data_IF_779117527305
#
_entry.id   IF_779117527305
#
_cell.length_a   1.000
_cell.length_b   1.000
_cell.length_c   1.000
_cell.angle_alpha   90.00
_cell.angle_beta   90.00
_cell.angle_gamma   90.00
#
_symmetry.space_group_name_H-M   'P 1'
#
loop_
_entity.id
_entity.type
_entity.pdbx_description
1 polymer ?
#
# COMPACT_ATOMS: atom_id res chain seq x y z
N UNK A 1 40.21 -12.76 19.69
CA UNK A 1 39.20 -13.94 20.66
C UNK A 1 38.73 -14.95 19.44
N UNK A 2 37.97 -15.76 20.18
CA UNK A 2 37.23 -17.06 18.85
C UNK A 2 36.19 -16.33 18.09
N UNK A 3 36.34 -17.00 16.53
CA UNK A 3 35.31 -16.31 15.68
C UNK A 3 34.23 -16.43 15.63
N UNK A 4 33.47 -15.56 15.09
CA UNK A 4 31.85 -16.11 15.48
C UNK A 4 30.99 -16.98 15.19
N UNK A 5 31.71 -17.84 14.39
CA UNK A 5 30.99 -19.06 14.18
C UNK A 5 31.68 -20.00 15.40
N UNK A 6 32.67 -19.87 15.96
CA UNK A 6 33.31 -20.67 17.46
C UNK A 6 32.58 -20.36 18.38
N UNK A 7 31.84 -19.54 18.38
CA UNK A 7 30.87 -19.01 19.81
C UNK A 7 30.01 -20.11 20.19
N UNK A 8 29.76 -20.25 21.60
CA UNK A 8 28.53 -20.85 22.08
C UNK A 8 27.32 -20.72 21.32
N UNK A 9 26.68 -19.94 20.71
CA UNK A 9 25.97 -19.26 19.64
C UNK A 9 26.68 -18.45 19.08
N UNK A 10 26.42 -19.22 17.56
CA UNK A 10 26.80 -18.25 16.40
C UNK A 10 25.75 -17.56 15.80
N UNK A 11 25.69 -16.76 15.41
CA UNK A 11 25.70 -15.74 14.37
C UNK A 11 25.67 -15.87 12.91
N UNK A 12 26.42 -16.80 12.50
CA UNK A 12 26.23 -16.96 10.96
C UNK A 12 25.01 -17.76 10.59
N UNK A 13 24.55 -17.30 9.15
CA UNK A 13 23.23 -17.87 9.15
C UNK A 13 24.09 -19.37 8.00
N UNK A 14 22.81 -20.18 7.87
CA UNK A 14 22.43 -21.25 6.89
C UNK A 14 22.07 -20.34 6.07
N UNK A 15 22.74 -20.55 4.74
CA UNK A 15 22.67 -19.92 3.03
C UNK A 15 22.07 -20.97 2.10
N UNK A 16 21.32 -21.22 1.67
CA UNK A 16 20.39 -21.60 0.55
C UNK A 16 19.85 -20.79 -0.39
N UNK A 17 20.59 -21.36 -1.80
CA UNK A 17 19.60 -20.43 -3.08
C UNK A 17 18.98 -21.57 -3.59
N UNK A 18 17.98 -21.32 -4.24
CA UNK A 18 16.64 -21.88 -5.18
C UNK A 18 16.75 -21.13 -6.29
N UNK A 19 17.09 -22.07 -7.15
CA UNK A 19 16.39 -21.35 -8.95
C UNK A 19 15.30 -21.62 -9.66
N UNK A 20 15.08 -21.31 -10.03
CA UNK A 20 13.61 -22.20 -11.18
C UNK A 20 12.49 -22.10 -10.53
N UNK A 21 12.21 -20.95 -9.83
CA UNK A 21 11.01 -20.68 -9.18
C UNK A 21 10.28 -19.98 -10.50
N UNK A 22 8.90 -21.09 -10.23
CA UNK A 22 8.06 -20.63 -11.12
C UNK A 22 6.56 -19.46 -10.60
N UNK A 23 6.29 -18.07 -11.22
CA UNK A 23 4.98 -17.68 -11.09
C UNK A 23 4.00 -18.34 -10.52
N UNK A 24 3.40 -18.61 -9.24
CA UNK A 24 2.51 -19.14 -8.22
C UNK A 24 3.31 -19.94 -7.16
N UNK A 25 4.38 -19.45 -7.24
CA UNK A 25 5.67 -20.23 -6.39
C UNK A 25 5.41 -19.81 -4.74
N UNK A 26 5.54 -20.11 -3.74
CA UNK A 26 4.94 -19.30 -2.47
C UNK A 26 6.11 -20.30 -1.68
N UNK A 27 6.36 -18.98 -0.37
CA UNK A 27 6.98 -19.25 0.43
C UNK A 27 6.12 -18.98 1.64
N UNK A 28 6.45 -19.65 2.65
CA UNK A 28 5.71 -19.57 3.83
C UNK A 28 6.85 -19.44 4.97
N UNK A 29 6.81 -18.63 6.39
CA UNK A 29 7.97 -18.50 7.39
C UNK A 29 7.06 -17.84 8.59
N UNK A 30 7.45 -18.82 9.25
CA UNK A 30 6.71 -19.03 10.62
C UNK A 30 7.88 -19.58 11.59
N UNK A 31 7.64 -18.38 13.04
CA UNK A 31 8.37 -19.00 13.92
C UNK A 31 8.08 -20.47 14.65
N UNK A 32 8.75 -21.26 15.52
CA UNK A 32 8.41 -22.43 16.36
C UNK A 32 7.19 -22.48 17.04
N UNK A 33 6.71 -21.41 17.46
CA UNK A 33 4.84 -21.32 17.99
C UNK A 33 3.98 -22.10 16.88
N UNK A 34 4.21 -22.04 15.44
CA UNK A 34 3.75 -22.74 14.41
C UNK A 34 3.96 -24.15 14.25
N UNK A 35 5.49 -24.31 14.45
CA UNK A 35 6.42 -25.47 13.93
C UNK A 35 6.29 -26.75 15.29
N UNK A 36 6.00 -26.01 16.37
CA UNK A 36 5.87 -27.14 17.28
C UNK A 36 4.43 -27.66 17.74
N UNK A 37 3.31 -27.38 16.80
CA UNK A 37 1.90 -27.92 16.47
C UNK A 37 1.32 -28.40 15.43
N UNK A 38 2.35 -27.83 14.49
CA UNK A 38 1.63 -28.29 13.03
C UNK A 38 2.91 -28.70 12.45
N UNK A 39 3.13 -29.54 11.02
CA UNK A 39 4.27 -29.88 10.41
C UNK A 39 4.39 -29.20 9.31
N UNK A 40 5.05 -28.70 8.55
CA UNK A 40 5.56 -28.23 6.98
C UNK A 40 4.24 -28.64 6.04
N UNK A 41 3.85 -29.70 5.85
CA UNK A 41 3.26 -30.15 4.94
C UNK A 41 1.72 -30.10 4.78
N UNK A 42 0.69 -30.58 6.42
CA UNK A 42 -0.07 -29.22 6.96
C UNK A 42 -0.22 -27.70 6.27
N UNK A 43 0.61 -26.94 7.15
CA UNK A 43 0.67 -25.47 6.72
C UNK A 43 1.07 -25.27 5.33
N UNK A 44 1.36 -25.92 4.19
CA UNK A 44 1.66 -25.68 3.04
C UNK A 44 0.56 -26.07 2.13
N UNK A 45 0.06 -27.33 2.68
CA UNK A 45 -1.24 -28.01 2.16
C UNK A 45 -2.38 -27.22 2.09
N UNK A 46 -2.65 -26.59 3.66
CA UNK A 46 -3.96 -25.63 4.09
C UNK A 46 -3.53 -24.28 3.17
N UNK A 47 -2.38 -23.79 2.69
CA UNK A 47 -2.52 -22.58 2.04
C UNK A 47 -2.50 -23.00 0.71
N UNK A 48 -2.00 -23.96 0.18
CA UNK A 48 -2.41 -24.38 -1.58
C UNK A 48 -3.72 -24.88 -1.75
N UNK A 49 -4.71 -25.35 -0.80
CA UNK A 49 -6.31 -25.45 -1.25
C UNK A 49 -6.83 -24.38 -0.80
N UNK A 50 -6.43 -23.41 0.45
CA UNK A 50 -7.67 -21.91 0.21
C UNK A 50 -6.69 -21.31 -1.04
N UNK A 51 -6.01 -20.94 -1.59
CA UNK A 51 -5.64 -20.66 -3.00
C UNK A 51 -6.46 -20.92 -4.18
N UNK A 52 -6.35 -22.48 -4.17
CA UNK A 52 -6.88 -23.17 -5.24
C UNK A 52 -8.66 -22.78 -5.53
N UNK A 53 -8.96 -23.08 -3.73
CA UNK A 53 -10.18 -22.57 -3.95
C UNK A 53 -10.85 -21.28 -4.05
N UNK A 54 -9.55 -20.48 -3.83
CA UNK A 54 -10.08 -18.85 -4.35
C UNK A 54 -8.88 -17.97 -4.10
N UNK A 55 -8.49 -17.44 -5.76
CA UNK A 55 -7.14 -17.22 -6.51
C UNK A 55 -7.33 -15.61 -5.85
N UNK A 56 -8.10 -15.19 -5.17
CA UNK A 56 -8.40 -13.96 -4.89
C UNK A 56 -8.26 -13.45 -3.29
N UNK A 57 -7.79 -14.68 -2.60
CA UNK A 57 -7.87 -14.39 -1.32
C UNK A 57 -6.86 -13.83 -0.66
N UNK A 58 -6.81 -13.39 0.32
CA UNK A 58 -5.59 -12.34 0.82
C UNK A 58 -4.88 -12.99 1.48
N UNK A 59 -3.54 -12.81 1.69
CA UNK A 59 -2.29 -13.43 1.78
C UNK A 59 -2.52 -13.83 3.42
N UNK A 60 -2.06 -12.73 3.95
CA UNK A 60 -2.90 -11.76 5.32
C UNK A 60 -3.69 -12.52 6.07
N UNK A 61 -5.11 -12.73 5.31
CA UNK A 61 -5.88 -13.80 6.23
C UNK A 61 -5.83 -15.06 6.25
N UNK A 62 -5.08 -15.37 4.94
CA UNK A 62 -4.37 -17.21 5.29
C UNK A 62 -3.34 -16.86 6.54
N UNK A 63 -2.55 -16.44 6.17
CA UNK A 63 -1.82 -16.10 7.38
C UNK A 63 -2.17 -16.10 9.11
N UNK A 64 -3.15 -15.06 8.83
CA UNK A 64 -4.44 -15.31 10.35
C UNK A 64 -4.97 -16.38 10.98
N UNK A 65 -5.46 -17.17 9.87
CA UNK A 65 -6.07 -18.69 9.82
C UNK A 65 -4.85 -19.70 10.50
N UNK A 66 -3.42 -19.30 10.06
CA UNK A 66 -2.41 -20.42 10.34
C UNK A 66 -2.42 -19.73 11.76
N UNK A 67 -1.98 -18.66 12.20
CA UNK A 67 -2.03 -18.36 13.84
C UNK A 67 -3.20 -19.08 14.89
N UNK A 68 -4.46 -18.87 14.11
CA UNK A 68 -5.23 -19.46 14.95
C UNK A 68 -5.61 -20.87 15.26
N UNK A 69 -4.97 -21.41 14.07
CA UNK A 69 -5.06 -22.79 14.15
C UNK A 69 -3.69 -23.13 14.82
N UNK A 70 -2.67 -22.53 15.21
CA UNK A 70 -1.87 -22.93 16.34
C UNK A 70 -2.29 -22.53 17.41
N UNK A 71 -3.01 -21.97 18.02
CA UNK A 71 -3.64 -21.21 18.99
C UNK A 71 -4.87 -22.74 19.53
N UNK A 72 -5.85 -23.03 18.65
CA UNK A 72 -6.65 -23.88 18.51
C UNK A 72 -5.70 -25.30 18.92
N UNK A 73 -4.65 -25.50 18.39
CA UNK A 73 -3.96 -26.82 18.52
C UNK A 73 -2.70 -26.64 19.65
N UNK A 74 -3.54 -25.30 20.56
CA UNK A 74 -2.95 -25.54 21.97
C UNK A 74 -0.76 -24.98 22.01
N UNK A 75 -0.80 -23.94 21.09
CA UNK A 75 0.49 -23.65 20.94
C UNK A 75 0.79 -22.35 22.16
N UNK A 76 1.31 -22.07 22.63
CA UNK A 76 1.64 -21.70 23.93
C UNK A 76 2.83 -20.56 24.22
N UNK A 77 3.01 -20.30 22.67
CA UNK A 77 4.32 -19.25 22.33
C UNK A 77 3.85 -18.03 21.55
N UNK A 78 4.44 -17.00 21.38
CA UNK A 78 4.25 -16.20 20.27
C UNK A 78 4.44 -17.03 19.02
N UNK A 79 3.21 -16.34 18.03
CA UNK A 79 3.24 -17.02 16.82
C UNK A 79 3.34 -15.60 15.99
N UNK A 80 3.69 -16.13 15.28
CA UNK A 80 4.24 -15.35 14.13
C UNK A 80 3.98 -15.94 12.51
N UNK A 81 3.58 -15.32 11.64
CA UNK A 81 3.41 -16.38 10.07
C UNK A 81 3.15 -14.99 8.82
N UNK A 82 4.10 -15.49 7.90
CA UNK A 82 4.29 -14.78 6.67
C UNK A 82 3.97 -15.47 6.02
N UNK A 83 3.13 -15.29 4.55
CA UNK A 83 2.84 -15.22 3.69
C UNK A 83 3.83 -14.73 2.26
N UNK A 84 4.59 -15.24 1.27
CA UNK A 84 5.08 -14.61 -0.19
C UNK A 84 4.63 -15.44 -0.81
N UNK A 85 3.93 -15.12 -1.97
CA UNK A 85 3.79 -15.28 -3.39
C UNK A 85 4.38 -14.80 -4.11
N UNK A 86 5.16 -15.75 -5.35
CA UNK A 86 5.58 -14.96 -6.31
C UNK A 86 5.03 -15.07 -7.58
N UNK A 87 5.13 -13.51 -8.16
CA UNK A 87 4.24 -13.27 -9.22
C UNK A 87 4.84 -12.78 -10.00
N UNK A 88 4.94 -13.31 -11.40
CA UNK A 88 5.56 -12.13 -12.63
C UNK A 88 5.54 -10.38 -12.23
N UNK A 89 6.53 -9.86 -11.82
CA UNK A 89 6.52 -8.63 -11.63
C UNK A 89 7.01 -7.68 -12.36
N UNK A 90 7.05 -7.89 -13.71
CA UNK A 90 7.43 -7.00 -14.86
C UNK A 90 6.67 -5.60 -15.12
N UNK A 91 5.47 -5.80 -14.87
CA UNK A 91 4.21 -4.45 -14.34
C UNK A 91 4.51 -3.68 -13.77
N UNK A 92 5.65 -3.70 -12.70
CA UNK A 92 5.06 -3.30 -10.99
C UNK A 92 6.59 -2.67 -10.87
N UNK A 93 7.14 -2.90 -11.60
CA UNK A 93 8.70 -1.65 -11.46
C UNK A 93 8.82 -0.48 -11.80
N UNK A 94 7.75 -0.20 -11.92
CA UNK A 94 7.28 1.58 -11.83
C UNK A 94 6.12 1.72 -11.34
N UNK A 95 5.41 0.65 -10.66
CA UNK A 95 4.12 0.86 -10.22
C UNK A 95 4.63 2.29 -8.67
N UNK A 96 3.37 2.81 -8.44
CA UNK A 96 4.21 3.41 -6.71
C UNK A 96 3.73 2.29 -6.15
N UNK A 97 4.29 2.62 -4.75
CA UNK A 97 4.16 1.94 -3.38
C UNK A 97 2.05 1.80 -3.44
N UNK A 98 1.96 0.81 -3.20
CA UNK A 98 0.32 1.30 -2.92
C UNK A 98 -0.36 0.31 -1.26
N UNK A 99 -0.92 1.20 -0.29
CA UNK A 99 -1.25 0.87 0.77
C UNK A 99 -2.66 0.06 0.65
N UNK A 100 -2.40 -1.40 0.48
CA UNK A 100 -3.54 -1.76 0.74
C UNK A 100 -4.05 -2.15 2.45
N UNK A 101 -5.28 -1.91 2.16
CA UNK A 101 -6.39 -2.79 3.29
C UNK A 101 -6.54 -1.70 4.24
N UNK A 102 -6.68 -0.49 4.35
CA UNK A 102 -6.64 0.81 4.71
C UNK A 102 -7.91 0.73 5.68
N UNK A 103 -8.91 0.37 5.53
CA UNK A 103 -10.00 0.18 6.18
C UNK A 103 -10.16 -0.72 7.23
N UNK A 104 -9.48 -1.83 7.44
CA UNK A 104 -8.44 -2.68 8.49
C UNK A 104 -8.53 -1.99 9.35
N UNK A 105 -7.82 -0.92 9.51
CA UNK A 105 -7.43 0.25 10.58
C UNK A 105 -9.01 0.71 11.23
N UNK A 106 -10.03 1.24 10.79
CA UNK A 106 -11.17 1.76 11.31
C UNK A 106 -12.31 0.51 12.45
N UNK A 107 -11.56 -0.85 11.62
CA UNK A 107 -12.50 -1.49 12.71
C UNK A 107 -11.90 -2.46 13.77
N UNK A 108 -10.77 -1.37 14.05
CA UNK A 108 -9.91 -1.79 15.33
C UNK A 108 -10.14 -0.53 16.16
N UNK A 109 -11.10 -0.77 17.67
CA UNK A 109 -10.88 0.10 19.00
C UNK A 109 -9.53 -0.03 19.43
N UNK A 110 -8.60 -0.70 19.16
CA UNK A 110 -7.04 0.21 19.71
C UNK A 110 -6.09 1.40 19.04
N UNK A 111 -6.14 1.93 20.75
CA UNK A 111 -5.36 3.18 20.56
C UNK A 111 -4.23 2.65 20.14
N UNK A 112 -3.46 2.10 20.34
CA UNK A 112 -1.99 1.67 20.43
C UNK A 112 -1.92 1.00 19.16
N UNK A 113 -2.72 0.00 18.66
CA UNK A 113 -2.22 -0.34 17.33
C UNK A 113 -2.89 1.01 15.97
N UNK A 114 -3.71 1.85 16.19
CA UNK A 114 -4.26 3.01 15.74
C UNK A 114 -2.77 3.74 15.57
N UNK A 115 -2.14 4.20 17.01
CA UNK A 115 -0.96 5.14 16.24
C UNK A 115 0.32 4.46 15.82
N UNK A 116 0.74 3.45 15.76
CA UNK A 116 1.30 2.46 15.34
C UNK A 116 1.23 2.52 13.66
N UNK A 117 0.00 2.38 13.50
CA UNK A 117 -0.51 2.43 11.94
C UNK A 117 0.13 3.65 11.25
N UNK A 118 -0.35 5.08 12.13
CA UNK A 118 -0.33 6.31 11.78
C UNK A 118 1.35 6.25 11.60
N UNK A 119 1.97 6.03 12.87
CA UNK A 119 3.44 5.98 12.58
C UNK A 119 4.13 5.65 11.15
N UNK A 120 3.61 4.20 10.72
CA UNK A 120 3.88 3.84 10.22
C UNK A 120 3.42 4.11 8.42
N UNK A 121 2.23 4.86 8.74
CA UNK A 121 1.88 5.64 7.51
C UNK A 121 3.39 7.39 7.40
N UNK A 122 3.41 7.69 8.77
CA UNK A 122 4.66 8.57 8.50
C UNK A 122 5.86 8.46 7.83
N UNK A 123 5.79 7.27 8.33
CA UNK A 123 7.70 6.77 7.76
C UNK A 123 7.80 6.14 6.09
N UNK A 124 6.53 5.84 5.79
CA UNK A 124 6.24 4.97 4.43
C UNK A 124 5.41 6.50 3.62
N UNK A 125 5.29 7.57 4.31
CA UNK A 125 5.15 9.11 3.42
C UNK A 125 3.76 9.01 2.68
N UNK A 126 3.05 8.63 3.54
CA UNK A 126 1.75 8.15 3.05
C UNK A 126 0.76 9.09 3.98
N UNK A 127 -0.10 10.05 3.21
CA UNK A 127 -0.71 11.03 4.43
C UNK A 127 -2.02 9.99 5.78
N UNK A 128 -2.61 11.36 7.05
CA UNK A 128 -2.40 10.01 7.77
C UNK A 128 -4.04 9.55 7.65
N UNK A 129 -5.10 10.27 6.51
CA UNK A 129 -6.27 9.57 6.33
C UNK A 129 -6.08 9.40 4.81
N UNK A 130 -6.87 7.90 4.53
CA UNK A 130 -6.72 7.39 2.99
C UNK A 130 -7.03 8.21 2.17
N UNK A 131 -6.47 8.65 1.32
CA UNK A 131 -6.25 9.32 -0.34
C UNK A 131 -6.96 8.20 -1.59
N UNK A 132 -8.23 7.83 -1.87
CA UNK A 132 -8.23 7.01 -2.64
C UNK A 132 -8.59 7.14 -4.09
N UNK A 133 -7.99 6.85 -5.03
CA UNK A 133 -8.09 7.27 -6.81
C UNK A 133 -9.64 6.97 -6.81
N UNK A 134 -10.01 8.38 -7.17
CA UNK A 134 -12.07 8.44 -7.57
C UNK A 134 -11.75 7.25 -8.87
N UNK A 135 -11.38 6.54 -9.55
CA UNK A 135 -11.04 5.64 -10.29
C UNK A 135 -11.06 3.96 -10.22
N UNK A 136 -10.11 4.01 -9.41
CA UNK A 136 -9.56 2.63 -9.47
C UNK A 136 -9.39 2.28 -8.12
N UNK A 137 -9.66 3.18 -6.99
CA UNK A 137 -9.91 2.99 -5.42
C UNK A 137 -8.32 2.85 -4.68
N UNK A 138 -7.29 2.49 -5.62
CA UNK A 138 -6.13 2.73 -5.10
C UNK A 138 -5.72 3.67 -4.38
N UNK A 139 -5.04 3.62 -3.18
CA UNK A 139 -4.29 4.46 -2.28
C UNK A 139 -2.74 4.23 -2.50
N UNK A 140 -2.47 5.41 -3.33
CA UNK A 140 -0.38 5.23 -3.66
C UNK A 140 0.33 6.48 -2.96
N UNK A 141 1.86 5.87 -2.70
CA UNK A 141 2.13 7.02 -2.11
C UNK A 141 1.96 8.43 -2.35
N UNK A 142 2.06 8.59 -3.47
CA UNK A 142 2.00 9.91 -4.66
C UNK A 142 0.73 10.02 -5.28
N UNK A 143 0.11 10.63 -4.83
CA UNK A 143 -1.53 10.73 -5.30
C UNK A 143 -1.62 12.52 -5.96
N UNK A 144 -2.27 12.22 -7.05
CA UNK A 144 -2.25 13.44 -7.98
C UNK A 144 -3.82 14.49 -7.54
N UNK A 145 -4.02 15.51 -6.77
CA UNK A 145 -4.53 16.17 -6.14
C UNK A 145 -5.35 16.81 -7.43
N UNK A 146 -6.97 17.33 -7.47
CA UNK A 146 -7.68 18.11 -8.37
C UNK A 146 -7.45 19.65 -7.63
N UNK A 147 -7.05 20.63 -8.41
CA UNK A 147 -6.83 21.89 -7.70
C UNK A 147 -7.93 22.44 -6.93
N UNK A 148 -9.13 22.02 -6.97
CA UNK A 148 -10.31 21.96 -5.96
C UNK A 148 -10.08 21.61 -4.68
N UNK A 149 -9.55 20.18 -4.39
CA UNK A 149 -9.06 19.83 -3.21
C UNK A 149 -9.57 18.53 -3.15
N UNK A 150 -10.78 18.41 -3.52
CA UNK A 150 -12.04 17.41 -3.47
C UNK A 150 -11.70 16.04 -3.71
N UNK A 151 -10.99 15.44 -4.86
CA UNK A 151 -10.83 14.70 -5.30
C UNK A 151 -9.20 13.89 -5.86
N UNK A 152 -9.17 12.69 -5.80
CA UNK A 152 -7.73 12.71 -6.16
C UNK A 152 -7.42 11.45 -6.89
N UNK A 153 -6.34 11.06 -7.63
CA UNK A 153 -6.03 10.12 -8.53
C UNK A 153 -4.37 9.93 -8.55
N UNK A 154 -4.64 8.50 -8.63
CA UNK A 154 -3.34 7.51 -8.54
C UNK A 154 -2.10 8.25 -9.57
N UNK A 155 -2.92 8.14 -11.03
CA UNK A 155 -2.30 9.17 -12.01
C UNK A 155 -3.02 9.52 -13.07
N UNK A 156 -2.58 10.18 -13.86
CA UNK A 156 -3.09 10.86 -14.77
C UNK A 156 -3.71 10.29 -15.73
N UNK A 157 -3.66 8.85 -16.28
CA UNK A 157 -4.91 8.14 -16.69
C UNK A 157 -5.69 8.09 -16.10
N UNK A 158 -6.10 8.01 -14.94
CA UNK A 158 -7.38 8.42 -13.81
C UNK A 158 -7.86 9.35 -14.39
N UNK A 159 -7.00 10.34 -13.76
CA UNK A 159 -7.52 11.98 -13.83
C UNK A 159 -8.44 12.31 -14.94
N UNK A 160 -7.80 12.09 -16.27
CA UNK A 160 -7.83 12.02 -17.54
C UNK A 160 -9.42 11.36 -17.72
N UNK A 161 -9.83 9.89 -16.68
CA UNK A 161 -11.33 9.17 -17.00
C UNK A 161 -11.82 10.24 -16.42
N UNK A 162 -11.66 10.65 -15.26
CA UNK A 162 -12.93 11.00 -14.35
C UNK A 162 -12.99 12.50 -14.75
N UNK A 163 -12.13 13.21 -15.45
CA UNK A 163 -12.04 14.73 -15.99
C UNK A 163 -13.81 14.91 -16.90
N UNK A 164 -14.28 13.89 -17.22
CA UNK A 164 -15.36 14.58 -17.94
C UNK A 164 -16.89 14.59 -17.04
N UNK A 165 -16.87 13.76 -15.49
CA UNK A 165 -17.55 13.85 -14.59
C UNK A 165 -17.36 14.82 -13.74
N UNK A 166 -16.00 14.84 -13.50
CA UNK A 166 -15.99 16.05 -12.48
C UNK A 166 -15.74 17.05 -13.17
N UNK A 167 -15.14 17.54 -14.20
CA UNK A 167 -15.23 19.19 -14.29
C UNK A 167 -16.42 19.59 -14.02
N UNK A 168 -18.11 19.25 -14.22
CA UNK A 168 -19.02 20.00 -14.01
C UNK A 168 -19.28 20.56 -12.47
N UNK A 169 -18.73 19.78 -11.43
CA UNK A 169 -18.68 19.53 -10.33
C UNK A 169 -17.57 20.57 -9.88
N UNK A 170 -16.47 20.82 -10.71
CA UNK A 170 -15.14 21.18 -10.33
C UNK A 170 -14.99 22.68 -9.97
N UNK A 171 -14.89 22.70 -8.46
CA UNK A 171 -15.17 24.58 -8.03
C UNK A 171 -13.96 25.31 -8.91
N UNK A 172 -12.44 24.47 -8.50
CA UNK A 172 -11.17 25.12 -9.36
C UNK A 172 -11.55 25.88 -11.04
N UNK A 173 -12.74 24.52 -11.42
CA UNK A 173 -13.15 25.14 -13.19
C UNK A 173 -14.03 25.97 -13.19
N UNK A 174 -14.95 26.20 -12.18
CA UNK A 174 -15.76 27.01 -12.07
C UNK A 174 -15.26 28.57 -11.44
N UNK A 175 -14.44 28.62 -11.41
CA UNK A 175 -13.94 30.10 -10.72
C UNK A 175 -13.56 30.54 -12.00
N UNK A 176 -12.60 29.91 -13.54
CA UNK A 176 -11.81 30.38 -14.33
C UNK A 176 -13.51 31.35 -15.59
N UNK A 177 -14.51 31.50 -14.74
CA UNK A 177 -15.77 31.43 -16.03
C UNK A 177 -16.12 32.79 -15.00
N UNK A 178 -15.52 33.54 -14.15
CA UNK A 178 -16.29 35.18 -14.13
C UNK A 178 -15.08 36.56 -14.35
N UNK A 179 -15.54 36.99 -14.81
CA UNK A 179 -14.88 38.55 -15.29
C UNK A 179 -14.97 39.45 -14.10
N UNK A 180 -14.31 39.59 -13.12
CA UNK A 180 -13.47 40.89 -12.46
C UNK A 180 -12.39 41.23 -12.60
N UNK A 181 -12.31 42.14 -13.10
CA UNK A 181 -11.31 42.88 -13.19
C UNK A 181 -12.01 44.59 -13.28
N UNK A 182 -11.42 45.55 -12.34
CA UNK A 182 -11.58 46.94 -12.17
C UNK A 182 -11.14 47.90 -13.51
N UNK A 183 -11.92 49.04 -13.96
CA UNK A 183 -11.61 49.28 -15.28
C UNK A 183 -10.28 50.55 -14.54
N UNK A 184 -9.45 49.88 -16.07
CA UNK A 184 -8.09 50.66 -16.30
C UNK A 184 -8.45 52.79 -16.72
N UNK A 185 -8.04 53.62 -15.90
CA UNK A 185 -8.22 54.69 -16.07
C UNK A 185 -7.15 54.57 -17.35
N UNK A 186 -8.00 55.85 -18.63
CA UNK A 186 -7.53 56.24 -19.73
C UNK A 186 -6.37 57.31 -19.35
N UNK A 187 -5.48 56.64 -20.48
CA UNK A 187 -3.92 57.82 -20.48
C UNK A 187 -3.83 58.54 -21.61
N UNK A 188 -4.31 59.89 -21.09
CA UNK A 188 -3.93 61.13 -21.93
C UNK A 188 -2.54 61.04 -23.19
N UNK A 189 -2.96 61.79 -24.30
CA UNK A 189 -1.93 61.69 -25.21
C UNK A 189 -1.34 62.82 -24.93
N UNK A 190 -0.17 62.77 -24.99
CA UNK A 190 0.81 63.58 -25.05
C UNK A 190 1.57 64.26 -26.60
N UNK A 191 0.89 65.33 -27.39
CA UNK A 191 1.26 65.83 -28.38
C UNK A 191 3.22 66.23 -28.50
N UNK A 192 3.82 65.48 -29.18
CA UNK A 192 5.39 65.93 -29.56
C UNK A 192 4.93 67.00 -30.55
N UNK A 193 5.68 68.33 -30.15
CA UNK A 193 5.64 69.16 -31.41
C UNK A 193 7.50 69.58 -31.51
N UNK A 194 6.97 69.81 -32.73
CA UNK A 194 8.78 69.78 -33.47
C UNK A 194 9.19 71.74 -33.08
N UNK A 195 10.27 71.28 -32.59
CA UNK A 195 11.11 72.34 -32.86
C UNK A 195 12.43 72.72 -32.19
#
# INVERSE_FOLDING_TARGET
GKEPFEQKVSCVPDIYEVSGLQPGSIVILCCDGVWDVMSGLEVATAVRNRLKADPMADLGDIAAQIVRDSLRKNSRDNVTAMIAQFVDGTEWTQEPDEMKNYEKLDASDDDEVKKQYLHFLQKSQFPPDPQTCAVCAKWTSNMNQCPCKQVYYCCRKCQKKDWKAHKSICSSANISASPSGPAKPSAAKVDKKKA
#
